data_IF_685553011506
#
_entry.id   IF_685553011506
#
_cell.length_a   1.000
_cell.length_b   1.000
_cell.length_c   1.000
_cell.angle_alpha   90.00
_cell.angle_beta   90.00
_cell.angle_gamma   90.00
#
_symmetry.space_group_name_H-M   'P 1'
#
loop_
_entity.id
_entity.type
_entity.pdbx_description
1 polymer ?
#
# COMPACT_ATOMS: atom_id res chain seq x y z
N UNK A 1 -14.99 -8.37 34.66
CA UNK A 1 -13.90 -8.70 33.83
C UNK A 1 -12.45 -7.82 34.56
N UNK A 2 -11.81 -8.61 34.94
CA UNK A 2 -10.53 -8.10 35.19
C UNK A 2 -9.87 -7.18 34.59
N UNK A 3 -9.85 -5.73 35.24
CA UNK A 3 -8.77 -5.00 34.45
C UNK A 3 -7.28 -5.32 34.17
N UNK A 4 -6.95 -5.35 32.94
CA UNK A 4 -5.51 -5.90 32.74
C UNK A 4 -4.79 -4.56 33.42
N UNK A 5 -4.02 -4.14 34.48
CA UNK A 5 -3.19 -3.70 34.77
C UNK A 5 -1.75 -3.48 33.97
N UNK A 6 -2.01 -2.37 32.98
CA UNK A 6 -0.94 -2.38 31.90
C UNK A 6 0.04 -1.33 32.45
N UNK A 7 1.15 -2.11 32.78
CA UNK A 7 2.65 -1.08 33.47
C UNK A 7 2.70 0.23 32.87
N UNK A 8 3.00 1.10 33.37
CA UNK A 8 3.30 2.51 33.43
C UNK A 8 4.56 2.49 31.85
N UNK A 9 5.31 1.28 32.04
CA UNK A 9 5.85 1.63 30.82
C UNK A 9 5.39 0.97 29.29
N UNK A 10 4.66 0.08 29.74
CA UNK A 10 3.76 -0.47 28.30
C UNK A 10 2.95 1.06 28.05
N UNK A 11 2.46 1.74 28.90
CA UNK A 11 1.72 2.92 28.23
C UNK A 11 2.83 4.24 27.81
N UNK A 12 3.95 4.12 28.51
CA UNK A 12 4.71 4.94 27.83
C UNK A 12 5.63 4.68 25.94
N UNK A 13 5.76 3.08 25.87
CA UNK A 13 6.25 2.66 25.10
C UNK A 13 5.05 2.74 23.57
N UNK A 14 3.68 2.80 23.92
CA UNK A 14 2.59 2.43 23.50
C UNK A 14 2.43 4.21 23.03
N UNK A 15 2.82 4.94 23.57
CA UNK A 15 3.06 6.32 23.36
C UNK A 15 3.97 7.19 22.69
N UNK A 16 4.85 6.48 22.77
CA UNK A 16 6.52 7.01 22.20
C UNK A 16 6.46 6.64 20.62
N UNK A 17 6.28 7.86 20.02
CA UNK A 17 5.79 7.41 18.74
C UNK A 17 7.45 6.89 17.97
N UNK A 18 7.31 5.83 17.53
CA UNK A 18 9.02 5.13 16.30
C UNK A 18 9.14 5.97 15.12
N UNK A 19 9.54 6.66 15.47
CA UNK A 19 10.82 7.34 14.59
C UNK A 19 10.80 7.31 13.33
N UNK A 20 11.51 6.30 13.61
CA UNK A 20 12.19 4.62 12.57
C UNK A 20 11.00 4.45 11.68
N UNK A 21 9.54 4.11 12.27
CA UNK A 21 8.54 3.48 11.63
C UNK A 21 8.04 4.49 10.93
N UNK A 22 8.38 6.38 10.96
CA UNK A 22 7.90 7.33 10.32
C UNK A 22 9.06 7.26 9.14
N UNK A 23 10.09 6.91 8.75
CA UNK A 23 10.71 6.67 7.78
C UNK A 23 10.36 5.70 6.78
N UNK A 24 9.90 4.24 7.53
CA UNK A 24 9.29 3.05 6.58
C UNK A 24 8.14 3.61 5.87
N UNK A 25 7.40 4.16 6.67
CA UNK A 25 5.97 4.80 5.50
C UNK A 25 5.83 6.04 5.02
N UNK A 26 7.17 6.75 5.04
CA UNK A 26 7.50 7.90 4.24
C UNK A 26 8.44 7.65 2.97
N UNK A 27 8.92 6.09 3.24
CA UNK A 27 9.77 5.48 1.77
C UNK A 27 8.77 4.47 1.30
N UNK A 28 7.56 4.08 1.94
CA UNK A 28 6.64 3.17 1.30
C UNK A 28 5.93 4.13 0.60
N UNK A 29 5.65 5.49 1.12
CA UNK A 29 4.99 6.56 0.34
C UNK A 29 5.27 6.65 -0.93
N UNK A 30 7.16 7.02 -0.73
CA UNK A 30 7.64 7.45 -2.19
C UNK A 30 7.62 6.38 -3.22
N UNK A 31 7.90 5.13 -3.19
CA UNK A 31 7.56 4.12 -3.67
C UNK A 31 6.08 4.14 -4.49
N UNK A 32 5.22 4.13 -3.72
CA UNK A 32 3.69 4.09 -4.05
C UNK A 32 3.28 5.16 -5.82
N UNK A 33 4.23 6.47 -5.17
CA UNK A 33 4.33 7.80 -6.35
C UNK A 33 4.71 7.40 -6.91
N UNK A 34 6.25 6.96 -6.98
CA UNK A 34 7.21 6.37 -7.86
C UNK A 34 6.70 5.04 -8.53
N UNK A 35 6.07 4.27 -8.31
CA UNK A 35 5.21 3.15 -9.05
C UNK A 35 3.74 3.33 -10.00
N UNK A 36 3.93 4.83 -9.83
CA UNK A 36 2.64 5.41 -10.39
C UNK A 36 3.12 6.38 -11.50
N UNK A 37 4.57 6.79 -11.20
CA UNK A 37 4.87 7.62 -11.96
C UNK A 37 5.56 7.61 -13.16
N UNK A 38 5.67 6.13 -12.59
CA UNK A 38 6.96 5.42 -13.56
C UNK A 38 5.78 4.43 -14.84
N UNK A 39 4.31 4.40 -14.38
CA UNK A 39 2.92 3.59 -15.35
C UNK A 39 2.85 4.12 -16.62
N UNK A 40 2.76 5.21 -16.96
CA UNK A 40 2.99 5.64 -18.05
C UNK A 40 4.22 5.27 -19.62
N UNK A 41 5.52 4.98 -19.04
CA UNK A 41 6.22 4.59 -19.58
C UNK A 41 6.86 3.27 -19.63
N UNK A 42 5.78 2.09 -18.70
CA UNK A 42 5.91 0.51 -18.53
C UNK A 42 5.22 0.02 -19.69
N UNK A 43 4.83 0.56 -20.54
CA UNK A 43 4.06 -0.69 -21.64
C UNK A 43 2.66 -0.97 -20.91
N UNK A 44 2.23 -0.37 -20.02
CA UNK A 44 0.82 -0.87 -19.61
C UNK A 44 -0.25 -0.52 -20.37
N UNK A 45 -1.06 -1.52 -21.01
CA UNK A 45 -2.18 -1.76 -21.94
C UNK A 45 -3.15 -0.35 -21.35
N UNK A 46 -3.64 -0.72 -20.11
CA UNK A 46 -4.84 0.04 -19.30
C UNK A 46 -4.02 1.62 -18.37
N UNK A 47 -2.84 1.60 -18.60
CA UNK A 47 -2.50 2.65 -18.25
C UNK A 47 -3.18 3.98 -19.13
N UNK A 48 -3.72 4.87 -17.96
CA UNK A 48 -4.50 6.11 -18.89
C UNK A 48 -3.34 7.09 -20.09
N UNK A 49 -2.45 7.16 -19.50
CA UNK A 49 -1.39 7.75 -20.18
C UNK A 49 -0.31 7.19 -20.77
N UNK A 50 -0.73 6.72 -22.08
CA UNK A 50 0.91 5.95 -22.65
C UNK A 50 1.72 6.68 -23.32
N UNK A 51 3.08 6.96 -23.09
CA UNK A 51 3.76 7.95 -23.59
C UNK A 51 5.74 7.36 -23.61
N UNK A 52 5.50 6.07 -24.29
CA UNK A 52 6.42 5.35 -24.51
C UNK A 52 6.75 4.61 -23.66
N UNK A 53 7.92 4.02 -23.48
CA UNK A 53 8.57 2.67 -22.93
C UNK A 53 10.11 2.51 -22.42
N UNK A 54 10.19 2.44 -21.44
CA UNK A 54 11.40 2.56 -20.64
C UNK A 54 11.44 1.00 -20.28
N UNK A 55 12.71 0.25 -20.27
CA UNK A 55 13.01 -0.78 -19.33
C UNK A 55 13.65 -0.38 -17.86
N UNK A 56 13.68 1.23 -17.46
CA UNK A 56 13.94 1.54 -16.54
C UNK A 56 12.89 1.50 -15.36
N UNK A 57 11.72 2.61 -16.41
CA UNK A 57 10.16 2.50 -15.82
C UNK A 57 9.55 1.43 -15.26
N UNK A 58 9.55 0.16 -16.52
CA UNK A 58 9.54 -1.09 -15.94
C UNK A 58 10.41 -1.96 -14.72
N UNK A 59 11.69 -1.66 -14.71
CA UNK A 59 12.88 -2.39 -13.57
C UNK A 59 11.90 -1.74 -12.51
N UNK A 60 12.10 -0.08 -11.99
CA UNK A 60 11.47 0.73 -11.09
C UNK A 60 9.71 -0.38 -10.39
N UNK A 61 8.95 -0.23 -11.69
CA UNK A 61 7.94 -0.52 -11.30
C UNK A 61 7.42 -1.86 -10.57
N UNK A 62 8.27 -2.96 -11.19
CA UNK A 62 8.47 -4.45 -10.88
C UNK A 62 8.89 -4.98 -9.24
N UNK A 63 10.12 -3.60 -9.13
CA UNK A 63 10.43 -3.92 -7.82
C UNK A 63 9.96 -2.94 -6.43
N UNK A 64 9.37 -2.26 -7.28
CA UNK A 64 8.97 -0.74 -6.10
C UNK A 64 7.71 -2.38 -5.87
N UNK A 65 6.28 -2.97 -6.72
CA UNK A 65 5.55 -3.78 -6.49
C UNK A 65 5.64 -4.65 -5.66
N UNK A 66 7.02 -5.18 -5.75
CA UNK A 66 7.28 -6.46 -4.44
C UNK A 66 7.04 -5.92 -3.09
N UNK A 67 7.46 -4.73 -2.44
CA UNK A 67 7.51 -4.66 -1.12
C UNK A 67 6.69 -2.97 -0.86
N UNK A 68 5.96 -2.17 -1.70
CA UNK A 68 5.36 -1.20 -1.33
C UNK A 68 4.28 -1.13 -0.61
N UNK A 69 3.20 -2.32 -1.02
CA UNK A 69 1.84 -2.73 -0.20
C UNK A 69 2.06 -3.92 0.88
N UNK A 70 3.03 -4.30 0.67
CA UNK A 70 3.11 -5.55 1.97
C UNK A 70 4.02 -4.74 2.94
N UNK A 71 4.50 -3.92 2.99
CA UNK A 71 5.22 -3.10 3.77
C UNK A 71 4.07 -2.47 4.39
N UNK A 72 3.11 -1.61 4.04
CA UNK A 72 2.35 -1.02 4.32
C UNK A 72 1.42 -2.11 5.32
N UNK A 73 1.02 -2.78 4.78
CA UNK A 73 0.41 -4.38 6.01
C UNK A 73 1.37 -4.65 7.08
N UNK A 74 2.59 -4.67 6.85
CA UNK A 74 3.60 -4.99 8.02
C UNK A 74 3.60 -3.72 8.83
N UNK A 75 3.23 -2.61 8.52
CA UNK A 75 3.16 -1.67 9.57
C UNK A 75 1.66 -0.95 10.10
N UNK A 76 0.77 -1.49 9.53
CA UNK A 76 -0.39 -1.72 9.87
C UNK A 76 -0.87 -2.88 11.23
N UNK A 77 0.07 -4.14 10.71
CA UNK A 77 -0.26 -5.35 12.29
C UNK A 77 1.08 -4.63 13.04
N UNK A 78 2.04 -4.40 12.71
CA UNK A 78 2.54 -3.57 13.86
C UNK A 78 1.95 -2.79 15.11
N UNK A 79 0.87 -1.95 14.14
CA UNK A 79 0.36 -0.54 14.95
C UNK A 79 -1.30 -0.96 16.06
N UNK A 80 -1.96 -2.37 14.89
CA UNK A 80 -2.90 -2.69 15.32
C UNK A 80 -2.87 -3.39 16.93
N UNK A 81 -2.12 -4.19 17.04
CA UNK A 81 -2.25 -4.49 18.33
C UNK A 81 -2.08 -3.91 19.93
N UNK A 82 -1.36 -3.04 19.25
CA UNK A 82 -1.21 -1.77 20.36
C UNK A 82 -2.57 -1.02 20.25
N UNK A 83 -3.23 -0.55 19.04
CA UNK A 83 -3.96 0.11 19.13
C UNK A 83 -5.35 -0.38 19.91
N UNK A 84 -5.81 -2.23 19.61
CA UNK A 84 -6.99 -2.36 19.98
C UNK A 84 -7.25 -2.47 21.59
N UNK A 85 -5.81 -3.55 22.03
CA UNK A 85 -5.43 -3.06 23.21
C UNK A 85 -6.34 -1.85 24.21
N UNK A 86 -5.46 -0.65 23.73
CA UNK A 86 -5.47 0.68 24.11
C UNK A 86 -7.15 0.90 24.34
N UNK A 87 -7.43 0.78 22.92
CA UNK A 87 -9.20 1.30 22.65
C UNK A 87 -10.76 0.27 23.20
N UNK A 88 -10.05 -1.21 22.93
CA UNK A 88 -10.91 -2.05 23.05
C UNK A 88 -11.69 -2.32 21.77
N UNK A 89 -12.13 -3.49 21.23
CA UNK A 89 -12.37 -3.99 20.02
C UNK A 89 -13.22 -3.10 19.35
N UNK A 90 -14.53 -2.21 20.23
CA UNK A 90 -15.53 -1.37 19.63
C UNK A 90 -15.13 -0.01 19.41
N UNK A 91 -14.50 0.90 19.97
CA UNK A 91 -13.62 1.98 19.48
C UNK A 91 -12.73 2.01 18.65
N UNK A 92 -11.65 0.97 18.66
CA UNK A 92 -11.05 0.46 17.34
C UNK A 92 -11.70 0.23 16.35
N UNK A 93 -12.26 -0.58 16.26
CA UNK A 93 -13.66 -0.82 14.67
C UNK A 93 -14.06 0.61 14.30
N UNK A 94 -15.08 1.29 15.26
CA UNK A 94 -15.30 3.12 15.25
C UNK A 94 -14.09 3.82 14.63
N UNK A 95 -13.03 3.77 15.30
CA UNK A 95 -11.78 4.81 14.73
C UNK A 95 -11.13 4.47 13.53
N UNK A 96 -11.37 3.26 12.52
CA UNK A 96 -10.45 2.47 11.28
C UNK A 96 -12.07 2.40 10.90
N UNK A 97 -13.18 2.34 11.04
CA UNK A 97 -14.30 3.00 10.18
C UNK A 97 -14.03 4.73 9.62
N UNK A 98 -13.94 5.15 10.74
CA UNK A 98 -13.80 6.76 10.57
C UNK A 98 -13.13 7.00 9.38
N UNK A 99 -11.65 6.61 9.76
CA UNK A 99 -10.35 6.29 8.78
C UNK A 99 -10.20 6.24 7.85
N UNK A 100 -10.61 5.03 7.81
CA UNK A 100 -10.70 4.08 6.29
C UNK A 100 -11.93 3.82 5.59
N UNK A 101 -12.86 3.59 6.09
CA UNK A 101 -14.22 2.74 5.68
C UNK A 101 -14.98 4.17 5.30
N UNK A 102 -15.14 4.70 5.93
CA UNK A 102 -16.37 6.21 5.49
C UNK A 102 -15.35 7.16 4.17
N UNK A 103 -14.09 7.07 4.92
CA UNK A 103 -13.14 7.99 3.81
C UNK A 103 -13.13 6.89 2.36
N UNK A 104 -13.36 5.80 2.18
CA UNK A 104 -13.52 5.06 0.81
C UNK A 104 -14.47 5.20 0.34
N UNK A 105 -15.84 5.30 1.16
CA UNK A 105 -17.40 5.68 0.70
C UNK A 105 -17.14 6.58 -0.12
N UNK A 106 -16.44 7.79 0.27
CA UNK A 106 -16.14 9.30 -0.35
C UNK A 106 -15.47 8.81 -1.23
N UNK A 107 -14.45 8.34 -1.52
CA UNK A 107 -13.37 8.41 -2.46
C UNK A 107 -14.08 7.84 -3.48
N UNK A 108 -14.79 6.33 -3.19
CA UNK A 108 -15.47 5.79 -4.61
C UNK A 108 -16.44 6.37 -4.65
N UNK A 109 -17.53 6.92 -4.19
CA UNK A 109 -18.89 7.97 -5.28
C UNK A 109 -17.73 9.24 -5.71
N UNK A 110 -16.83 10.43 -5.11
CA UNK A 110 -16.69 11.52 -5.96
C UNK A 110 -15.36 11.30 -6.27
N UNK A 111 -14.04 10.74 -5.90
CA UNK A 111 -12.89 11.08 -6.20
C UNK A 111 -12.65 9.71 -7.66
N UNK A 112 -13.18 8.51 -7.43
CA UNK A 112 -12.36 7.47 -8.78
C UNK A 112 -13.49 8.54 -9.97
N UNK A 113 -14.90 8.89 -9.78
CA UNK A 113 -15.32 9.01 -11.54
C UNK A 113 -14.76 10.91 -11.51
N UNK A 114 -14.13 11.53 -10.60
CA UNK A 114 -13.37 12.53 -11.14
C UNK A 114 -12.23 12.31 -11.81
N UNK A 115 -11.40 11.05 -11.22
CA UNK A 115 -10.36 10.84 -11.97
C UNK A 115 -10.37 10.13 -13.18
N UNK A 116 -11.37 9.36 -13.11
CA UNK A 116 -11.85 8.93 -14.56
C UNK A 116 -12.33 9.97 -15.44
N UNK A 117 -12.80 10.68 -15.65
CA UNK A 117 -13.09 11.79 -16.20
C UNK A 117 -12.15 12.66 -16.84
N UNK A 118 -11.18 13.33 -15.84
CA UNK A 118 -9.82 13.76 -16.01
C UNK A 118 -9.29 12.99 -17.21
N UNK A 119 -8.59 11.28 -16.85
CA UNK A 119 -8.25 10.77 -18.05
C UNK A 119 -8.49 10.28 -19.18
N UNK A 120 -9.87 10.21 -19.14
CA UNK A 120 -10.78 9.91 -20.38
C UNK A 120 -11.25 10.92 -21.03
N UNK A 121 -11.07 12.66 -20.44
CA UNK A 121 -11.76 13.51 -21.20
C UNK A 121 -11.74 13.83 -22.70
N UNK A 122 -10.60 13.54 -22.82
CA UNK A 122 -10.25 13.05 -25.09
C UNK A 122 -11.21 12.23 -25.62
N UNK A 123 -11.85 11.52 -24.73
CA UNK A 123 -12.64 10.54 -25.27
C UNK A 123 -13.80 10.22 -24.70
N UNK A 124 -14.48 10.73 -23.85
CA UNK A 124 -15.44 11.11 -23.49
C UNK A 124 -16.25 11.88 -24.13
N UNK A 125 -17.50 10.98 -24.56
CA UNK A 125 -18.55 11.94 -25.48
C UNK A 125 -19.83 12.33 -24.11
N UNK A 126 -19.65 13.09 -23.73
CA UNK A 126 -20.52 13.89 -22.45
C UNK A 126 -19.82 14.58 -21.06
N UNK A 127 -20.41 15.32 -20.75
CA UNK A 127 -20.39 16.46 -19.43
C UNK A 127 -19.47 15.03 -18.22
N UNK A 128 -19.01 15.93 -17.08
CA UNK A 128 -18.85 15.08 -16.25
C UNK A 128 -19.92 14.17 -15.03
N UNK A 129 -20.68 15.03 -14.94
CA UNK A 129 -22.30 14.44 -14.30
C UNK A 129 -22.56 13.27 -15.24
N UNK A 130 -22.49 13.29 -16.52
CA UNK A 130 -22.67 11.88 -17.57
C UNK A 130 -21.72 10.78 -17.45
N UNK A 131 -20.47 10.98 -16.82
CA UNK A 131 -19.46 9.95 -16.62
C UNK A 131 -20.00 9.99 -15.45
N UNK A 132 -20.15 11.10 -14.01
CA UNK A 132 -20.59 10.26 -12.84
C UNK A 132 -21.72 9.71 -12.68
N UNK A 133 -22.70 9.79 -13.20
CA UNK A 133 -24.30 8.87 -13.28
C UNK A 133 -23.96 7.81 -14.13
N UNK A 134 -23.07 7.27 -15.57
CA UNK A 134 -22.38 5.99 -15.33
C UNK A 134 -21.46 5.29 -14.65
N UNK A 135 -20.59 5.99 -14.36
CA UNK A 135 -19.68 5.45 -13.13
C UNK A 135 -20.66 4.70 -11.96
N UNK A 136 -21.96 5.54 -11.08
CA UNK A 136 -22.40 5.16 -10.46
C UNK A 136 -23.47 3.95 -10.35
N UNK A 137 -24.04 4.29 -11.58
CA UNK A 137 -24.54 2.71 -12.60
C UNK A 137 -24.22 1.70 -12.41
N UNK A 138 -22.52 1.77 -13.50
CA UNK A 138 -22.15 0.40 -13.29
C UNK A 138 -21.15 -0.31 -12.70
N UNK A 139 -21.16 0.77 -11.10
CA UNK A 139 -20.64 0.18 -9.62
C UNK A 139 -22.18 -0.24 -8.89
N UNK A 140 -22.84 0.25 -9.36
CA UNK A 140 -24.04 -0.56 -9.03
C UNK A 140 -24.28 -2.12 -9.37
N UNK A 141 -23.73 -2.25 -10.79
CA UNK A 141 -24.02 -3.60 -11.88
C UNK A 141 -22.66 -4.69 -11.32
N UNK A 142 -21.82 -3.83 -10.16
CA UNK A 142 -20.82 -4.82 -10.49
C UNK A 142 -20.94 -6.23 -9.73
N UNK A 143 -20.63 -7.11 -10.29
CA UNK A 143 -21.11 -8.39 -9.63
C UNK A 143 -20.00 -9.00 -8.75
N UNK A 144 -19.56 -10.12 -8.43
CA UNK A 144 -18.80 -11.02 -7.73
C UNK A 144 -18.17 -11.42 -9.04
N UNK A 145 -16.58 -11.42 -9.52
CA UNK A 145 -15.90 -11.54 -10.40
C UNK A 145 -14.60 -11.07 -10.09
N UNK A 146 -13.70 -12.38 -11.02
CA UNK A 146 -12.40 -12.63 -11.43
C UNK A 146 -12.04 -11.47 -12.58
N UNK A 147 -11.52 -10.52 -12.82
CA UNK A 147 -10.96 -9.80 -14.01
C UNK A 147 -9.53 -9.59 -14.31
N UNK A 148 -9.26 -9.73 -15.12
CA UNK A 148 -8.03 -9.78 -16.03
C UNK A 148 -7.21 -8.38 -16.13
N UNK A 149 -7.97 -7.60 -15.82
CA UNK A 149 -7.53 -5.90 -16.31
C UNK A 149 -7.74 -5.34 -15.41
N UNK A 150 -6.97 -4.28 -14.90
CA UNK A 150 -7.17 -3.12 -14.15
C UNK A 150 -8.18 -2.11 -14.75
N UNK A 151 -8.03 -2.08 -15.89
CA UNK A 151 -9.43 -1.25 -16.84
C UNK A 151 -10.34 -1.50 -15.79
N UNK A 152 -10.92 -2.54 -15.69
CA UNK A 152 -12.32 -3.32 -14.89
C UNK A 152 -12.36 -2.22 -13.66
N UNK A 153 -10.95 -2.12 -12.73
CA UNK A 153 -11.26 -2.10 -11.57
C UNK A 153 -12.36 -0.79 -10.98
N UNK A 154 -13.02 -1.09 -10.01
CA UNK A 154 -13.77 -0.28 -9.65
C UNK A 154 -13.17 0.81 -8.78
N UNK A 155 -12.48 0.28 -8.17
CA UNK A 155 -11.49 1.33 -6.99
C UNK A 155 -10.17 1.78 -6.99
N UNK A 156 -9.88 1.70 -8.49
CA UNK A 156 -8.04 2.14 -9.10
C UNK A 156 -7.43 1.48 -7.68
N UNK A 157 -6.33 2.92 -7.51
CA UNK A 157 -5.26 2.51 -6.37
C UNK A 157 -6.10 2.43 -5.14
N UNK A 158 -7.38 3.32 -4.73
CA UNK A 158 -7.91 2.71 -3.37
C UNK A 158 -8.25 1.67 -2.97
N UNK A 159 -7.91 0.46 -3.38
CA UNK A 159 -8.24 -1.24 -3.67
C UNK A 159 -7.48 -0.92 -2.25
N UNK A 160 -6.64 -0.77 -1.87
CA UNK A 160 -5.73 -1.21 -0.80
C UNK A 160 -6.21 -0.56 0.17
N UNK A 161 -7.26 0.31 0.45
CA UNK A 161 -7.86 1.69 1.78
C UNK A 161 -9.06 -0.18 2.31
N UNK A 162 -9.93 -0.26 1.32
CA UNK A 162 -10.98 -1.44 1.54
C UNK A 162 -10.68 -2.55 2.08
N UNK A 163 -8.98 -3.44 1.87
CA UNK A 163 -8.58 -4.25 1.78
C UNK A 163 -7.77 -4.38 3.41
N UNK A 164 -7.54 -3.39 3.57
CA UNK A 164 -6.45 -2.37 4.84
C UNK A 164 -7.94 -2.85 6.32
N UNK A 165 -9.00 -2.25 5.63
CA UNK A 165 -10.32 -2.29 6.45
C UNK A 165 -10.46 -3.54 6.48
N UNK A 166 -10.79 -4.29 5.99
CA UNK A 166 -11.37 -5.68 5.94
C UNK A 166 -10.42 -6.10 6.53
N UNK A 167 -8.92 -6.33 6.95
CA UNK A 167 -8.03 -6.92 7.58
C UNK A 167 -7.78 -6.41 9.00
N UNK A 168 -8.52 -5.08 9.73
CA UNK A 168 -8.66 -4.68 10.51
C UNK A 168 -10.17 -5.55 10.97
N UNK A 169 -10.87 -5.63 10.56
CA UNK A 169 -12.01 -6.18 10.82
C UNK A 169 -11.90 -7.77 10.88
N UNK A 170 -11.71 -8.20 10.02
CA UNK A 170 -10.82 -9.61 10.01
C UNK A 170 -9.75 -9.99 11.54
N UNK A 171 -8.74 -9.36 11.60
CA UNK A 171 -7.96 -9.32 13.19
C UNK A 171 -8.96 -9.08 14.26
N UNK A 172 -9.92 -8.15 14.67
CA UNK A 172 -10.94 -8.01 15.34
C UNK A 172 -11.60 -9.30 15.85
N UNK A 173 -12.61 -9.91 14.60
CA UNK A 173 -12.96 -11.40 14.73
C UNK A 173 -12.07 -11.89 15.51
N UNK A 174 -10.57 -12.63 14.79
CA UNK A 174 -9.67 -13.28 15.27
C UNK A 174 -9.88 -12.92 16.81
N UNK A 175 -9.40 -11.89 17.49
CA UNK A 175 -8.81 -11.63 18.73
C UNK A 175 -10.12 -11.71 19.39
N UNK A 176 -11.48 -11.61 19.00
CA UNK A 176 -12.93 -12.15 20.03
C UNK A 176 -12.28 -13.33 19.98
N UNK A 177 -12.51 -14.11 19.18
CA UNK A 177 -12.38 -15.73 18.75
C UNK A 177 -11.65 -16.24 20.01
N UNK A 178 -10.00 -15.93 19.45
CA UNK A 178 -9.32 -16.60 19.76
C UNK A 178 -8.52 -15.92 21.27
N UNK A 179 -9.31 -14.60 21.23
CA UNK A 179 -9.08 -13.87 23.20
C UNK A 179 -8.32 -14.22 23.99
N UNK A 180 -8.61 -15.18 25.03
CA UNK A 180 -7.62 -15.59 26.10
C UNK A 180 -6.10 -16.30 25.18
N UNK A 181 -6.55 -17.34 23.84
CA UNK A 181 -5.58 -17.93 23.49
C UNK A 181 -4.60 -17.25 23.20
N UNK A 182 -4.98 -16.17 22.13
CA UNK A 182 -3.58 -15.05 21.24
C UNK A 182 -3.47 -14.26 22.54
N UNK A 183 -4.08 -13.97 23.04
CA UNK A 183 -3.70 -13.02 24.07
C UNK A 183 -2.99 -13.37 24.77
N UNK A 184 -2.57 -14.68 25.64
CA UNK A 184 -1.97 -15.16 26.23
C UNK A 184 -0.66 -15.32 25.49
N UNK A 185 -0.95 -16.21 24.36
CA UNK A 185 0.64 -16.69 23.41
C UNK A 185 1.33 -15.00 23.37
N UNK A 186 0.81 -14.00 22.86
CA UNK A 186 0.89 -12.61 22.15
C UNK A 186 1.37 -11.74 23.54
N UNK A 187 1.29 -12.03 24.72
CA UNK A 187 1.13 -10.83 25.98
C UNK A 187 2.22 -11.95 26.52
N UNK A 188 2.10 -12.99 26.80
CA UNK A 188 3.11 -13.49 27.71
C UNK A 188 4.36 -13.57 27.24
N UNK A 189 4.85 -13.00 25.97
CA UNK A 189 6.06 -13.32 25.73
C UNK A 189 7.14 -11.28 25.95
N UNK A 190 7.04 -11.34 26.61
CA UNK A 190 7.37 -9.57 26.66
C UNK A 190 9.18 -9.84 27.02
N UNK A 191 9.72 -11.10 26.46
CA UNK A 191 11.00 -10.93 26.73
C UNK A 191 11.18 -11.05 24.91
N UNK A 192 12.72 -9.93 25.01
CA UNK A 192 13.23 -9.50 23.46
C UNK A 192 13.47 -10.42 22.79
N UNK A 193 12.96 -11.19 21.50
CA UNK A 193 13.45 -12.53 20.92
C UNK A 193 14.79 -12.27 20.75
N UNK A 194 15.14 -13.62 21.21
CA UNK A 194 16.54 -13.29 20.64
C UNK A 194 17.04 -13.76 19.40
N UNK A 195 17.94 -13.16 19.00
CA UNK A 195 18.76 -13.13 17.60
C UNK A 195 18.04 -14.26 16.76
N UNK A 196 18.63 -15.67 17.23
CA UNK A 196 18.24 -16.99 16.64
C UNK A 196 16.52 -16.93 16.41
N UNK A 197 15.39 -16.79 17.31
CA UNK A 197 14.11 -16.40 17.35
C UNK A 197 13.62 -15.62 16.22
N UNK A 198 13.99 -14.56 16.17
CA UNK A 198 14.00 -13.34 14.90
C UNK A 198 14.70 -13.98 13.80
N UNK A 199 15.76 -14.69 13.50
CA UNK A 199 15.91 -15.38 12.22
C UNK A 199 15.13 -16.34 11.61
N UNK A 200 14.50 -17.14 12.66
CA UNK A 200 13.74 -17.99 12.52
C UNK A 200 12.36 -17.36 11.95
N UNK A 201 11.78 -16.37 12.26
CA UNK A 201 10.39 -16.27 12.21
C UNK A 201 10.91 -15.31 11.11
N UNK A 202 11.55 -14.53 10.56
CA UNK A 202 11.92 -14.20 9.13
C UNK A 202 12.04 -15.08 8.21
N UNK A 203 12.79 -16.23 8.20
CA UNK A 203 12.86 -17.37 7.23
C UNK A 203 11.61 -17.96 7.25
N UNK A 204 11.14 -18.42 8.23
CA UNK A 204 9.24 -18.82 8.51
C UNK A 204 8.46 -17.73 7.78
N UNK A 205 9.16 -16.68 7.69
CA UNK A 205 7.89 -15.52 7.24
C UNK A 205 8.23 -15.73 5.53
N UNK A 206 9.26 -15.85 5.10
CA UNK A 206 9.98 -15.60 3.57
C UNK A 206 9.40 -16.92 2.75
N UNK A 207 9.61 -18.21 3.60
CA UNK A 207 9.18 -19.69 3.10
C UNK A 207 7.86 -19.86 3.38
N UNK A 208 7.06 -19.55 3.89
CA UNK A 208 5.29 -19.17 4.37
C UNK A 208 5.21 -18.22 2.77
N UNK A 209 5.76 -16.75 2.59
CA UNK A 209 5.59 -16.59 1.75
C UNK A 209 5.49 -16.68 0.33
N UNK A 210 6.79 -17.67 0.24
CA UNK A 210 7.08 -18.17 -0.96
C UNK A 210 6.11 -19.42 -1.72
N UNK A 211 5.45 -19.92 -0.48
CA UNK A 211 4.75 -21.09 -0.89
C UNK A 211 3.13 -20.54 -1.00
N UNK A 212 2.79 -20.22 -0.49
CA UNK A 212 1.83 -19.11 -0.40
C UNK A 212 1.21 -18.76 -1.98
N UNK A 213 2.37 -18.20 -2.24
CA UNK A 213 2.18 -16.87 -3.61
C UNK A 213 2.67 -17.51 -4.48
N UNK A 214 2.98 -18.75 -4.08
CA UNK A 214 3.51 -20.00 -5.27
C UNK A 214 2.20 -21.04 -6.06
N UNK A 215 1.43 -21.20 -4.99
CA UNK A 215 0.08 -21.74 -4.85
C UNK A 215 -0.73 -20.46 -5.58
N UNK A 216 -0.79 -19.61 -5.10
CA UNK A 216 -1.62 -18.60 -6.07
C UNK A 216 -1.33 -18.48 -7.24
N UNK A 217 -0.23 -18.35 -7.69
CA UNK A 217 0.01 -18.34 -9.26
C UNK A 217 0.13 -19.54 -9.98
N UNK A 218 -0.52 -20.94 -9.27
CA UNK A 218 -1.31 -21.83 -9.72
C UNK A 218 -2.51 -22.34 -10.04
N UNK A 219 -3.43 -20.96 -9.65
CA UNK A 219 -4.25 -20.99 -9.17
C UNK A 219 -5.05 -19.68 -9.85
N UNK A 220 -4.63 -18.57 -10.25
CA UNK A 220 -4.50 -17.61 -10.43
C UNK A 220 -3.59 -16.58 -11.11
N UNK A 221 -3.72 -15.90 -12.31
CA UNK A 221 -2.91 -15.08 -13.30
C UNK A 221 -1.97 -13.70 -11.62
N UNK A 222 -1.64 -13.64 -11.90
CA UNK A 222 -0.36 -12.42 -11.42
C UNK A 222 -0.98 -11.15 -11.45
N UNK A 223 -1.65 -10.85 -12.48
CA UNK A 223 -2.28 -9.35 -12.81
C UNK A 223 -3.69 -9.78 -12.31
N UNK A 224 -4.49 -10.71 -12.39
CA UNK A 224 -5.99 -11.11 -12.19
C UNK A 224 -6.40 -10.05 -10.72
N UNK A 225 -7.33 -9.37 -10.99
CA UNK A 225 -8.21 -8.65 -9.27
C UNK A 225 -9.44 -9.82 -9.74
N UNK A 226 -9.58 -9.21 -8.23
CA UNK A 226 -11.08 -9.96 -7.73
C UNK A 226 -11.90 -8.88 -7.26
N UNK A 227 -13.12 -8.68 -7.62
CA UNK A 227 -13.75 -7.29 -7.06
C UNK A 227 -15.50 -7.95 -6.47
N UNK A 228 -15.58 -7.72 -5.03
CA UNK A 228 -17.12 -7.97 -4.81
C UNK A 228 -17.53 -7.07 -4.64
N UNK A 229 -18.35 -6.28 -5.18
CA UNK A 229 -19.28 -4.89 -5.65
C UNK A 229 -18.37 -4.43 -5.34
N UNK A 230 -19.00 -3.02 -4.94
CA UNK A 230 -18.03 -1.94 -4.88
C UNK A 230 -17.14 -2.29 -3.03
N UNK A 231 -17.45 -3.15 -2.63
CA UNK A 231 -16.60 -2.95 -0.96
C UNK A 231 -15.64 -3.76 -0.98
N UNK A 232 -14.83 -4.43 -2.02
CA UNK A 232 -13.66 -5.31 -1.41
C UNK A 232 -12.85 -5.14 -3.05
N UNK A 233 -11.99 -5.03 -3.59
CA UNK A 233 -11.21 -5.11 -4.32
C UNK A 233 -9.59 -5.51 -4.56
N UNK A 234 -9.35 -6.91 -4.75
CA UNK A 234 -7.46 -7.00 -4.59
C UNK A 234 -7.20 -8.08 -5.90
N UNK A 235 -5.86 -8.12 -5.37
CA UNK A 235 -5.46 -8.90 -6.46
C UNK A 235 -5.09 -10.38 -5.55
N UNK A 236 -6.20 -11.69 -5.88
CA UNK A 236 -5.98 -12.50 -5.13
C UNK A 236 -4.39 -13.55 -4.99
N UNK A 237 -3.56 -13.38 -6.27
CA UNK A 237 -2.49 -13.73 -6.14
C UNK A 237 -1.11 -13.52 -4.84
N UNK A 238 -1.63 -11.82 -4.70
CA UNK A 238 -0.48 -11.41 -3.57
C UNK A 238 -1.38 -11.28 -1.84
N UNK A 239 -2.54 -11.66 -1.88
CA UNK A 239 -3.28 -11.40 -0.81
C UNK A 239 -2.74 -12.51 0.42
N UNK A 240 -2.11 -13.41 0.13
CA UNK A 240 -1.56 -14.13 0.76
C UNK A 240 0.24 -13.26 1.22
N UNK A 241 0.50 -12.77 0.75
CA UNK A 241 1.67 -12.05 1.14
C UNK A 241 1.31 -11.11 1.72
N UNK A 242 0.19 -10.16 1.92
CA UNK A 242 -0.41 -8.84 2.73
C UNK A 242 -0.73 -9.54 3.77
N UNK A 243 -1.66 -10.74 4.13
CA UNK A 243 -1.97 -11.62 4.95
C UNK A 243 -0.34 -12.02 6.65
N UNK A 244 0.36 -12.35 5.22
CA UNK A 244 2.08 -12.55 6.29
C UNK A 244 2.48 -11.50 6.94
N UNK A 245 2.42 -10.26 5.58
CA UNK A 245 3.17 -8.96 6.19
C UNK A 245 2.46 -8.46 7.25
N UNK A 246 1.06 -8.38 7.53
CA UNK A 246 0.19 -7.99 8.48
C UNK A 246 0.77 -8.41 9.80
N UNK A 247 0.33 -10.41 9.87
CA UNK A 247 0.71 -10.86 10.61
C UNK A 247 2.13 -10.75 11.26
N UNK A 248 3.16 -10.59 10.26
CA UNK A 248 4.67 -9.94 10.66
C UNK A 248 4.97 -8.82 11.19
N UNK A 249 4.28 -8.12 11.19
CA UNK A 249 4.10 -6.98 12.23
C UNK A 249 3.16 -7.41 13.49
N UNK A 250 2.09 -7.63 13.35
CA UNK A 250 1.99 -7.99 14.99
C UNK A 250 2.76 -9.02 15.75
N UNK A 251 3.37 -10.04 15.09
CA UNK A 251 4.44 -10.49 15.44
C UNK A 251 5.98 -9.46 16.00
N UNK A 252 6.38 -8.98 15.47
CA UNK A 252 7.08 -7.62 15.66
C UNK A 252 7.02 -7.03 16.81
N UNK A 253 5.40 -6.16 16.75
CA UNK A 253 5.35 -5.53 18.09
C UNK A 253 5.03 -6.38 19.33
N UNK A 254 4.89 -8.05 18.94
CA UNK A 254 4.77 -8.70 20.56
C UNK A 254 6.04 -9.21 20.97
N UNK A 255 7.34 -8.93 19.91
CA UNK A 255 8.44 -9.18 20.57
C UNK A 255 9.68 -7.97 20.55
N UNK A 256 8.45 -7.03 20.85
CA UNK A 256 9.20 -5.38 21.14
C UNK A 256 10.67 -5.28 19.57
N UNK A 257 10.21 -5.68 18.22
CA UNK A 257 11.38 -4.68 17.70
C UNK A 257 11.06 -3.44 17.34
N UNK A 258 12.27 -3.05 16.72
CA UNK A 258 12.53 -1.70 16.52
C UNK A 258 12.35 -0.65 18.34
N UNK A 259 12.18 -1.36 19.05
CA UNK A 259 12.16 -0.79 20.71
C UNK A 259 13.72 -0.21 20.89
N UNK A 260 14.01 0.42 21.78
CA UNK A 260 15.35 0.52 21.90
C UNK A 260 16.12 0.64 21.12
N UNK A 261 16.40 0.59 19.68
CA UNK A 261 17.43 1.02 18.64
C UNK A 261 17.98 -0.48 18.12
N UNK A 262 16.78 -1.40 18.56
CA UNK A 262 17.54 -2.91 18.45
C UNK A 262 16.91 -2.92 16.68
N UNK A 263 18.24 -3.20 15.84
CA UNK A 263 17.47 -3.73 14.59
C UNK A 263 17.46 -4.99 14.40
N UNK A 264 16.90 -5.53 13.39
CA UNK A 264 16.31 -7.01 13.13
C UNK A 264 17.07 -7.48 12.09
N UNK A 265 17.43 -7.02 11.44
CA UNK A 265 19.18 -7.46 10.68
C UNK A 265 20.22 -6.46 10.61
N UNK A 266 21.53 -7.40 10.46
CA UNK A 266 22.68 -6.59 9.71
C UNK A 266 22.63 -5.93 8.73
N UNK A 267 22.91 -4.54 8.65
CA UNK A 267 23.08 -3.72 6.98
C UNK A 267 24.10 -4.70 6.48
N UNK A 268 24.98 -4.84 6.87
CA UNK A 268 26.44 -5.30 6.06
C UNK A 268 25.99 -6.35 5.43
N UNK A 269 25.09 -7.25 5.45
CA UNK A 269 24.57 -8.56 4.85
C UNK A 269 23.33 -8.17 4.15
N UNK A 270 22.89 -7.67 4.70
CA UNK A 270 21.10 -7.79 3.93
C UNK A 270 20.99 -6.20 3.19
N UNK A 271 21.78 -5.26 3.13
CA UNK A 271 21.78 -4.72 2.02
C UNK A 271 22.22 -4.88 0.78
N UNK A 272 23.69 -5.68 0.59
CA UNK A 272 24.32 -6.56 -0.28
C UNK A 272 23.34 -7.49 -0.66
N UNK A 273 22.62 -8.04 -0.07
CA UNK A 273 21.41 -8.98 -0.27
C UNK A 273 20.35 -8.58 -1.15
N UNK A 274 19.72 -7.71 -0.38
CA UNK A 274 19.03 -7.01 -1.13
C UNK A 274 18.87 -6.26 -2.57
N UNK A 275 20.36 -5.70 -2.79
CA UNK A 275 20.89 -5.68 -4.30
C UNK A 275 21.04 -6.91 -5.29
N UNK A 276 21.53 -8.14 -5.05
CA UNK A 276 21.68 -8.87 -6.02
C UNK A 276 20.20 -9.72 -5.84
N UNK A 277 19.57 -9.72 -4.73
CA UNK A 277 18.24 -10.38 -5.09
C UNK A 277 17.50 -9.08 -6.04
N UNK A 278 17.61 -8.04 -5.98
CA UNK A 278 16.89 -7.43 -7.02
C UNK A 278 17.68 -7.46 -8.35
N UNK A 279 18.58 -7.65 -8.91
CA UNK A 279 19.38 -8.17 -9.57
C UNK A 279 18.52 -9.44 -10.14
N UNK A 280 18.42 -10.44 -9.45
CA UNK A 280 18.60 -11.55 -10.08
C UNK A 280 16.81 -11.87 -9.95
N UNK A 281 16.07 -11.28 -9.50
CA UNK A 281 14.84 -11.10 -9.28
C UNK A 281 14.47 -10.18 -10.62
N UNK A 282 14.67 -9.26 -11.01
CA UNK A 282 14.64 -8.23 -12.34
C UNK A 282 14.90 -8.99 -13.69
N UNK A 283 16.19 -10.20 -13.45
CA UNK A 283 16.25 -11.15 -14.75
C UNK A 283 15.76 -12.02 -14.49
N UNK A 284 15.41 -12.75 -13.64
CA UNK A 284 14.36 -14.09 -13.73
C UNK A 284 12.77 -13.59 -13.86
N UNK A 285 12.50 -12.83 -13.67
CA UNK A 285 11.25 -12.45 -13.75
C UNK A 285 10.25 -11.97 -14.98
N UNK A 286 11.23 -11.51 -15.84
CA UNK A 286 11.10 -10.71 -17.24
C UNK A 286 9.80 -11.74 -17.96
N UNK A 287 9.39 -13.01 -17.98
CA UNK A 287 8.86 -13.36 -18.90
C UNK A 287 7.15 -13.38 -18.03
N UNK A 288 7.78 -13.29 -16.66
CA UNK A 288 6.24 -12.54 -16.03
C UNK A 288 5.87 -11.50 -16.19
N UNK A 289 7.09 -10.15 -16.62
CA UNK A 289 6.57 -8.68 -16.47
C UNK A 289 6.43 -8.21 -17.97
N UNK A 290 6.55 -9.41 -18.85
CA UNK A 290 6.39 -9.10 -20.00
C UNK A 290 4.58 -9.89 -20.45
N UNK A 291 4.34 -10.73 -19.74
CA UNK A 291 3.11 -11.39 -19.81
C UNK A 291 2.63 -11.81 -18.31
N UNK A 292 2.17 -10.75 -17.66
CA UNK A 292 1.57 -10.69 -16.49
C UNK A 292 0.10 -11.51 -16.67
N UNK A 293 -0.91 -11.72 -17.98
CA UNK A 293 -2.01 -12.30 -17.65
C UNK A 293 -2.33 -13.69 -18.28
N UNK A 294 -1.02 -14.24 -18.53
CA UNK A 294 -0.53 -15.63 -18.69
C UNK A 294 0.15 -16.39 -17.79
N UNK A 295 0.53 -15.90 -16.58
CA UNK A 295 1.40 -16.38 -15.64
C UNK A 295 1.08 -17.93 -15.41
N UNK A 296 -0.44 -18.12 -15.49
CA UNK A 296 -0.71 -20.02 -15.30
C UNK A 296 0.00 -20.86 -16.05
N UNK A 297 0.29 -20.18 -17.63
CA UNK A 297 0.57 -20.88 -18.73
C UNK A 297 2.22 -21.43 -18.16
N UNK A 298 2.77 -20.51 -17.75
CA UNK A 298 4.19 -21.00 -17.33
C UNK A 298 4.83 -21.94 -16.57
N UNK A 299 5.55 -22.83 -16.98
CA UNK A 299 5.93 -23.91 -16.19
C UNK A 299 6.11 -23.82 -14.55
N UNK A 300 5.71 -25.04 -13.38
CA UNK A 300 5.41 -24.78 -12.11
C UNK A 300 6.93 -24.83 -11.40
N UNK A 301 7.68 -25.37 -12.20
CA UNK A 301 9.30 -24.86 -11.46
C UNK A 301 9.41 -23.04 -11.97
N UNK A 302 9.46 -22.80 -13.38
CA UNK A 302 9.72 -21.47 -12.99
C UNK A 302 8.86 -20.71 -12.19
N UNK A 303 7.37 -20.83 -12.15
CA UNK A 303 6.77 -20.36 -10.71
C UNK A 303 7.30 -20.34 -9.82
N UNK A 304 7.78 -21.06 -9.44
CA UNK A 304 8.38 -21.72 -7.91
C UNK A 304 9.38 -21.23 -7.57
N UNK A 305 10.43 -20.74 -8.50
CA UNK A 305 11.62 -20.03 -8.75
C UNK A 305 11.24 -18.40 -8.25
N UNK A 306 10.33 -17.94 -9.19
CA UNK A 306 10.14 -16.44 -9.22
C UNK A 306 8.95 -16.20 -7.72
N UNK A 307 8.54 -17.12 -7.32
CA UNK A 307 7.44 -16.91 -5.65
C UNK A 307 8.61 -16.85 -4.74
N UNK A 308 9.21 -18.07 -4.90
CA UNK A 308 10.49 -17.95 -3.91
C UNK A 308 11.45 -16.14 -4.13
N UNK A 309 12.05 -15.92 -5.17
CA UNK A 309 12.60 -14.74 -5.75
C UNK A 309 12.03 -13.69 -5.37
N UNK A 310 10.67 -13.54 -5.36
CA UNK A 310 9.70 -12.71 -4.78
C UNK A 310 9.44 -12.44 -3.36
N UNK A 311 9.27 -13.50 -2.72
CA UNK A 311 9.37 -13.80 -1.35
C UNK A 311 10.51 -13.09 -0.39
N UNK A 312 11.64 -13.83 -0.74
CA UNK A 312 12.75 -13.46 -0.48
C UNK A 312 13.67 -11.82 -0.22
N UNK A 313 13.16 -11.62 -2.10
CA UNK A 313 13.19 -9.92 -2.27
C UNK A 313 12.49 -9.37 -1.12
N UNK A 314 11.30 -9.14 -0.79
CA UNK A 314 10.60 -8.69 -0.42
C UNK A 314 10.94 -8.59 1.54
N UNK A 315 11.38 -9.98 1.58
CA UNK A 315 11.91 -10.24 3.20
C UNK A 315 13.05 -9.47 3.27
N UNK A 316 14.13 -9.31 2.26
CA UNK A 316 15.36 -8.70 2.05
C UNK A 316 15.05 -7.00 2.34
N UNK A 317 13.79 -6.68 1.80
CA UNK A 317 13.70 -5.60 0.97
C UNK A 317 13.00 -4.32 2.71
N UNK A 318 12.24 -5.82 3.72
CA UNK A 318 11.92 -5.27 4.83
C UNK A 318 12.46 -5.06 5.94
N UNK A 319 13.47 -6.00 5.79
CA UNK A 319 14.61 -6.20 6.76
C UNK A 319 15.33 -5.02 6.47
N UNK A 320 16.14 -4.79 4.99
CA UNK A 320 16.92 -3.25 5.41
C UNK A 320 16.30 -2.04 5.51
N UNK A 321 15.06 -1.89 5.26
CA UNK A 321 14.27 -0.71 5.27
C UNK A 321 14.13 -0.53 6.86
N UNK A 322 13.55 -1.26 7.79
CA UNK A 322 13.07 -1.24 8.92
C UNK A 322 14.59 -0.85 9.64
N UNK A 323 15.55 -1.64 9.39
CA UNK A 323 16.82 -1.28 9.96
C UNK A 323 17.59 -0.38 9.64
N UNK A 324 17.72 0.17 8.21
CA UNK A 324 17.64 1.59 7.89
C UNK A 324 17.16 2.67 9.00
N UNK A 325 16.07 2.24 9.36
CA UNK A 325 14.83 3.28 9.67
C UNK A 325 15.68 3.31 11.15
N UNK A 326 15.67 2.12 11.74
CA UNK A 326 16.14 2.47 12.84
C UNK A 326 18.09 2.91 13.00
N UNK A 327 18.82 2.27 12.08
CA UNK A 327 20.19 3.01 12.69
C UNK A 327 19.76 4.41 12.17
N UNK A 328 19.79 5.08 11.18
CA UNK A 328 19.81 6.32 10.86
C UNK A 328 18.53 7.44 11.21
N UNK A 329 17.35 6.85 11.51
CA UNK A 329 16.47 7.61 11.84
C UNK A 329 15.60 7.26 12.92
N UNK A 330 16.18 7.04 13.72
CA UNK A 330 15.71 7.13 15.21
C UNK A 330 15.92 8.71 15.54
N UNK A 331 16.60 9.63 15.22
CA UNK A 331 15.79 10.64 15.89
C UNK A 331 14.77 11.58 15.06
N UNK A 332 14.11 12.63 15.87
CA UNK A 332 13.33 13.14 15.24
C UNK A 332 13.48 14.08 14.19
N UNK A 333 13.37 14.04 12.86
CA UNK A 333 13.28 14.77 11.88
C UNK A 333 12.15 15.86 11.69
N UNK A 334 11.87 17.07 11.53
CA UNK A 334 10.69 17.83 10.95
C UNK A 334 10.60 17.57 9.77
N UNK A 335 11.13 17.06 8.64
CA UNK A 335 10.74 16.71 7.73
C UNK A 335 10.16 15.22 7.58
N UNK A 336 10.71 14.48 7.80
CA UNK A 336 9.97 13.00 7.89
C UNK A 336 9.45 12.79 9.00
N UNK A 337 9.07 13.49 9.70
CA UNK A 337 7.57 13.71 10.35
C UNK A 337 6.25 14.53 10.31
N UNK A 338 6.67 15.30 8.99
CA UNK A 338 5.66 16.50 8.61
C UNK A 338 5.14 15.67 7.63
N UNK A 339 5.90 14.55 6.71
CA UNK A 339 5.85 13.71 5.91
C UNK A 339 4.87 12.69 6.26
N UNK A 340 5.36 12.06 6.70
CA UNK A 340 4.96 10.81 8.09
C UNK A 340 3.12 10.99 8.07
N UNK A 341 3.05 12.19 9.32
CA UNK A 341 1.83 12.96 9.34
C UNK A 341 0.82 13.02 8.38
N UNK A 342 1.40 13.49 7.00
CA UNK A 342 0.54 13.83 6.04
C UNK A 342 0.57 12.52 4.98
N UNK A 343 1.13 11.19 5.20
CA UNK A 343 1.11 10.45 4.18
C UNK A 343 0.13 9.78 3.45
N UNK A 344 -1.17 9.81 4.70
CA UNK A 344 -2.47 9.39 4.42
C UNK A 344 -3.25 10.38 3.50
N UNK A 345 -2.97 11.45 3.30
CA UNK A 345 -4.05 12.37 2.08
C UNK A 345 -2.56 12.56 0.92
N UNK A 346 -1.46 12.46 1.01
CA UNK A 346 -0.87 12.27 0.35
C UNK A 346 -1.27 11.32 -0.45
N UNK A 347 -1.25 9.85 -0.19
CA UNK A 347 -1.59 8.64 -1.14
C UNK A 347 -3.46 9.32 -1.16
N UNK A 348 -3.93 9.55 -0.86
CA UNK A 348 -4.95 9.53 -1.65
C UNK A 348 -5.34 10.99 -2.76
N UNK A 349 -4.20 11.52 -2.52
CA UNK A 349 -4.01 12.86 -3.95
C UNK A 349 -3.53 12.30 -5.05
N UNK A 350 -2.50 11.73 -4.62
CA UNK A 350 -1.10 11.78 -5.82
C UNK A 350 -1.35 10.89 -6.50
N UNK A 351 -2.32 10.41 -7.34
CA UNK A 351 -2.90 9.71 -8.56
C UNK A 351 -3.37 10.67 -9.47
N UNK A 352 -4.18 11.44 -8.96
CA UNK A 352 -4.60 12.81 -9.57
C UNK A 352 -3.81 13.61 -10.32
N UNK A 353 -2.96 14.02 -9.45
CA UNK A 353 -1.59 14.56 -9.79
C UNK A 353 -0.01 14.21 -11.09
N UNK A 354 -0.11 12.93 -10.40
CA UNK A 354 0.43 12.18 -11.46
C UNK A 354 0.05 11.77 -12.86
N UNK A 355 -1.40 11.18 -12.94
CA UNK A 355 -2.15 11.30 -14.42
C UNK A 355 -2.10 12.83 -14.75
N UNK A 356 -2.46 13.69 -14.05
CA UNK A 356 -2.38 14.97 -15.10
C UNK A 356 -0.98 15.59 -15.31
N UNK A 357 0.01 15.19 -14.67
CA UNK A 357 1.33 15.68 -15.14
C UNK A 357 2.04 14.58 -16.17
N UNK A 358 1.65 13.36 -16.03
CA UNK A 358 1.93 12.68 -16.90
C UNK A 358 0.94 13.32 -18.63
N UNK A 359 0.01 13.34 -18.29
CA UNK A 359 -0.53 14.17 -19.60
C UNK A 359 0.09 15.37 -19.94
N UNK A 360 0.68 15.88 -19.46
CA UNK A 360 1.10 17.55 -19.76
C UNK A 360 2.29 17.31 -19.81
N UNK A 361 3.13 16.09 -19.71
CA UNK A 361 4.08 15.77 -19.80
C UNK A 361 4.27 15.39 -21.88
N UNK A 362 3.26 14.67 -22.38
CA UNK A 362 2.99 14.06 -22.98
C UNK A 362 3.90 14.83 -24.28
N UNK A 363 3.10 15.57 -24.33
CA UNK A 363 4.10 16.78 -25.73
C UNK A 363 5.56 17.34 -25.37
N UNK A 364 6.26 16.36 -24.37
CA UNK A 364 7.61 17.21 -24.51
C UNK A 364 8.28 16.07 -24.50
N UNK A 365 8.90 16.29 -25.78
CA UNK A 365 9.92 15.35 -25.90
C UNK A 365 11.28 15.16 -25.49
N UNK A 366 11.42 15.07 -24.33
CA UNK A 366 12.54 14.83 -23.62
C UNK A 366 12.82 13.49 -22.59
N UNK A 367 13.40 13.35 -22.24
CA UNK A 367 13.91 11.85 -21.73
C UNK A 367 13.49 11.07 -20.57
N UNK A 368 12.79 9.87 -20.67
CA UNK A 368 11.63 9.82 -19.88
C UNK A 368 11.95 9.26 -18.64
N UNK A 369 13.47 8.82 -18.11
CA UNK A 369 13.42 9.07 -16.71
C UNK A 369 13.50 10.38 -15.72
N UNK A 370 13.90 11.49 -16.73
CA UNK A 370 13.66 13.26 -16.40
C UNK A 370 11.84 13.11 -16.00
N UNK A 371 11.23 12.71 -17.33
CA UNK A 371 9.64 12.79 -16.87
C UNK A 371 9.37 12.21 -15.67
N UNK A 372 9.50 10.59 -15.82
CA UNK A 372 9.49 10.43 -14.22
C UNK A 372 10.04 11.14 -12.93
N UNK A 373 11.10 11.32 -13.11
CA UNK A 373 11.50 12.14 -11.61
C UNK A 373 10.81 13.37 -12.03
N UNK A 374 10.50 14.38 -12.60
CA UNK A 374 9.46 15.19 -12.78
C UNK A 374 7.69 14.98 -12.00
N UNK A 375 7.00 14.40 -12.66
CA UNK A 375 6.11 13.43 -12.36
C UNK A 375 6.26 13.03 -10.76
N UNK A 376 7.30 12.28 -10.43
CA UNK A 376 7.07 12.27 -9.02
C UNK A 376 7.60 13.22 -7.98
N UNK A 377 8.09 14.33 -8.38
CA UNK A 377 8.52 15.43 -7.44
C UNK A 377 7.54 16.25 -7.41
N UNK A 378 6.52 16.44 -8.46
CA UNK A 378 5.85 17.29 -8.83
C UNK A 378 4.81 17.25 -7.92
N UNK A 379 4.21 16.19 -8.07
CA UNK A 379 3.05 15.04 -7.57
C UNK A 379 3.40 14.79 -6.16
N UNK A 380 4.45 14.59 -5.53
CA UNK A 380 4.58 14.99 -4.47
C UNK A 380 4.42 15.68 -3.66
N UNK A 381 4.58 16.86 -4.57
CA UNK A 381 4.96 18.39 -4.18
C UNK A 381 3.78 18.60 -3.88
N UNK A 382 2.81 19.07 -4.85
CA UNK A 382 0.86 19.55 -4.71
C UNK A 382 0.67 18.20 -3.80
N UNK A 383 0.09 17.38 -3.55
CA UNK A 383 -0.09 16.44 -2.75
C UNK A 383 0.31 16.93 -1.01
N UNK A 384 1.74 16.80 -1.17
CA UNK A 384 2.29 17.62 -0.08
C UNK A 384 1.59 18.75 0.46
N UNK A 385 1.41 20.00 -0.69
CA UNK A 385 0.97 21.36 0.02
C UNK A 385 -0.62 21.23 0.13
N UNK A 386 -1.33 20.50 -0.63
CA UNK A 386 -2.81 20.38 -0.24
C UNK A 386 -3.05 19.71 1.22
N UNK A 387 -2.13 18.37 1.31
CA UNK A 387 -2.53 17.92 2.53
C UNK A 387 -2.72 18.56 3.55
N UNK A 388 -1.14 19.14 3.76
CA UNK A 388 -0.42 20.21 4.78
C UNK A 388 -1.01 21.44 5.16
N UNK A 389 -1.76 22.36 4.03
CA UNK A 389 -2.52 23.45 4.20
C UNK A 389 -3.71 23.23 4.15
N UNK A 390 -4.31 22.38 3.48
CA UNK A 390 -6.29 22.01 3.78
C UNK A 390 -6.53 21.31 4.55
N UNK A 391 -5.78 19.84 4.23
CA UNK A 391 -6.46 18.74 5.17
C UNK A 391 -5.96 18.81 6.77
N UNK A 392 -5.06 19.06 6.71
CA UNK A 392 -4.59 18.92 8.61
C UNK A 392 -4.91 20.06 9.09
N UNK A 393 -5.19 21.63 8.79
CA UNK A 393 -5.51 22.55 9.23
C UNK A 393 -6.81 22.80 9.61
N UNK A 394 -7.63 21.80 8.78
CA UNK A 394 -9.06 21.95 8.62
C UNK A 394 -9.76 20.79 9.58
N UNK A 395 -11.07 20.95 10.09
CA UNK A 395 -11.59 20.08 10.43
C UNK A 395 -12.16 18.99 9.76
N UNK A 396 -12.14 17.82 10.05
CA UNK A 396 -12.25 16.65 9.30
C UNK A 396 -13.78 16.93 8.25
N UNK A 397 -14.74 17.60 8.77
CA UNK A 397 -15.63 17.80 7.77
C UNK A 397 -15.35 18.95 6.87
N UNK A 398 -14.56 20.27 7.09
CA UNK A 398 -14.19 21.00 6.18
C UNK A 398 -13.19 20.33 5.25
N UNK A 399 -12.45 19.63 5.63
CA UNK A 399 -11.83 18.88 4.20
C UNK A 399 -12.27 17.91 3.62
N UNK A 400 -13.85 17.14 3.74
CA UNK A 400 -14.53 16.63 3.08
C UNK A 400 -15.51 17.33 1.97
N UNK A 401 -15.90 19.07 2.67
CA UNK A 401 -16.57 19.85 1.90
C UNK A 401 -15.52 20.05 0.48
N UNK A 402 -14.20 20.41 0.87
CA UNK A 402 -13.36 20.66 0.08
C UNK A 402 -12.73 19.58 -0.74
N UNK A 403 -13.15 18.02 -0.61
CA UNK A 403 -13.04 16.96 -1.37
C UNK A 403 -14.01 17.20 -2.32
N UNK A 404 -15.60 17.37 -1.76
CA UNK A 404 -17.11 17.56 -2.70
C UNK A 404 -16.57 18.37 -3.97
N UNK A 405 -15.87 20.10 -3.31
CA UNK A 405 -16.29 21.02 -4.03
C UNK A 405 -15.34 20.76 -5.36
N UNK A 406 -14.33 19.94 -5.02
CA UNK A 406 -12.58 19.98 -6.15
C UNK A 406 -13.49 18.84 -7.12
N UNK A 407 -13.91 17.73 -6.43
CA UNK A 407 -14.10 16.41 -7.27
C UNK A 407 -15.41 16.24 -7.58
N UNK A 408 -16.47 17.18 -7.56
CA UNK A 408 -17.73 17.42 -8.04
C UNK A 408 -18.59 18.55 -8.11
N UNK A 409 -17.99 19.34 -7.83
CA UNK A 409 -18.88 20.80 -7.71
C UNK A 409 -18.33 21.62 -8.81
N UNK A 410 -17.10 21.67 -9.12
CA UNK A 410 -15.83 22.28 -10.05
C UNK A 410 -15.93 21.65 -10.97
N UNK A 411 -16.16 20.20 -11.81
CA UNK A 411 -15.92 19.75 -12.57
C UNK A 411 -17.81 19.57 -13.02
N UNK A 412 -18.54 19.69 -12.83
CA UNK A 412 -20.02 19.96 -12.91
C UNK A 412 -19.93 21.28 -13.61
N UNK A 413 -19.68 22.19 -12.38
CA UNK A 413 -19.84 23.75 -12.70
C UNK A 413 -19.17 23.98 -14.39
N UNK A 414 -17.80 23.43 -14.63
CA UNK A 414 -16.86 23.40 -15.60
C UNK A 414 -17.84 22.65 -17.51
N UNK A 415 -18.31 22.18 -17.01
CA UNK A 415 -19.10 21.12 -18.20
C UNK A 415 -20.58 21.71 -18.41
N UNK A 416 -21.13 22.67 -17.42
CA UNK A 416 -22.41 23.72 -17.72
C UNK A 416 -21.72 24.92 -18.03
N UNK A 417 -20.45 25.37 -18.10
CA UNK A 417 -20.26 26.50 -18.86
C UNK A 417 -19.30 26.29 -19.98
#
# INVERSE_FOLDING_TARGET
>A
MPEINVNSEEQKQATSRLVSMDFVRVLALFGVILFHASGAYANIPYWSVQNGTSNIAIGIRELVDVFIMPLFFFLAGYFTLCSLRKKGSWDFFKSKFWELGFVWIVVVILVIPFSWWIVNRHSATGGYLTTWLTWIQSAGQTRLGVFETPAQSVHMHFWFISLLFAFFIAFILIYKIAGNSIGKHFIAIETSASTRKTALALLTFGVVCAVGYFISLLLVQDASWLTINLFLEFQPSKLFIFAACFGLGVYGFSRKWFVDGKQIGNLRLWVPATILQSAVFLFVGQEVFQNPLTTTALSPAYLMLYAALRSFLLLSVVVTICSLGVRYFSVPSRTVSSLADNSYYIYLLHLFFVSTFQDILMVWQGPIEIKIAMVFGISLLFSYSISRWIFKKTSRWKGLIVLVIISFVLPVAATLL
#
